data_IF_164372298121
#
_entry.id   IF_164372298121
#
_cell.length_a   1.000
_cell.length_b   1.000
_cell.length_c   1.000
_cell.angle_alpha   90.00
_cell.angle_beta   90.00
_cell.angle_gamma   90.00
#
_symmetry.space_group_name_H-M   'P 1'
#
loop_
_entity.id
_entity.type
_entity.pdbx_description
1 polymer ?
#
# COMPACT_ATOMS: atom_id res chain seq x y z
N UNK A 1 33.46 4.07 5.40
CA UNK A 1 31.78 4.84 5.41
C UNK A 1 30.74 3.90 5.12
N UNK A 2 30.14 3.66 5.55
CA UNK A 2 28.85 2.54 5.66
C UNK A 2 27.48 3.57 5.21
N UNK A 3 27.14 3.58 3.99
CA UNK A 3 25.99 4.26 3.30
C UNK A 3 25.50 3.86 2.49
N UNK A 4 25.92 2.58 2.19
CA UNK A 4 24.76 1.95 1.57
C UNK A 4 24.49 0.37 2.07
N UNK A 5 23.49 0.28 2.91
CA UNK A 5 22.98 -1.06 2.87
C UNK A 5 22.21 -1.59 1.70
N UNK A 6 22.27 -2.81 1.31
CA UNK A 6 21.72 -3.16 -0.42
C UNK A 6 20.60 -2.25 -0.56
N UNK A 7 20.27 -2.63 -1.43
CA UNK A 7 18.95 -1.89 -2.00
C UNK A 7 18.03 -3.08 -1.69
N UNK A 8 18.42 -4.53 -1.60
CA UNK A 8 17.20 -5.32 -1.55
C UNK A 8 17.34 -5.60 -0.16
N UNK A 9 18.17 -5.46 0.47
CA UNK A 9 17.70 -5.36 2.19
C UNK A 9 16.95 -4.62 2.99
N UNK A 10 16.94 -3.24 2.59
CA UNK A 10 16.09 -2.08 2.82
C UNK A 10 14.66 -2.91 1.93
N UNK A 11 14.60 -2.77 0.63
CA UNK A 11 12.92 -3.35 -0.10
C UNK A 11 12.59 -4.43 0.95
N UNK A 12 13.55 -5.80 1.42
CA UNK A 12 13.29 -6.88 2.01
C UNK A 12 12.46 -6.29 3.38
N UNK A 13 13.42 -5.68 4.32
CA UNK A 13 13.15 -5.23 5.75
C UNK A 13 11.72 -4.03 5.46
N UNK A 14 11.79 -2.99 4.59
CA UNK A 14 10.24 -1.97 4.45
C UNK A 14 9.29 -3.19 4.03
N UNK A 15 9.44 -4.30 2.90
CA UNK A 15 8.51 -4.96 2.49
C UNK A 15 7.74 -6.28 3.96
N UNK A 16 8.64 -6.52 4.41
CA UNK A 16 8.40 -7.79 5.95
C UNK A 16 6.68 -6.69 6.43
N UNK A 17 6.76 -5.68 7.48
CA UNK A 17 5.06 -5.13 7.67
C UNK A 17 4.49 -5.43 6.86
N UNK A 18 4.28 -4.97 5.61
CA UNK A 18 2.97 -5.16 4.64
C UNK A 18 2.53 -6.45 4.27
N UNK A 19 3.56 -7.39 4.15
CA UNK A 19 3.25 -8.81 4.07
C UNK A 19 2.48 -9.66 5.89
N UNK A 20 3.06 -8.99 6.87
CA UNK A 20 2.84 -9.61 8.49
C UNK A 20 1.45 -9.09 8.45
N UNK A 21 0.93 -7.84 8.03
CA UNK A 21 -0.50 -6.94 8.60
C UNK A 21 -1.21 -7.06 7.33
N UNK A 22 -0.84 -8.11 6.59
CA UNK A 22 -2.04 -7.86 5.13
C UNK A 22 -2.58 -6.09 4.84
N UNK A 23 -1.34 -5.52 4.70
CA UNK A 23 -1.52 -4.21 4.74
C UNK A 23 -2.33 -3.80 2.67
N UNK A 24 -1.78 -4.22 2.08
CA UNK A 24 -2.44 -4.34 0.38
C UNK A 24 -3.30 -4.73 0.80
N UNK A 25 -3.76 -6.27 0.95
CA UNK A 25 -5.08 -6.84 0.84
C UNK A 25 -6.12 -5.21 1.78
N UNK A 26 -5.88 -5.23 2.56
CA UNK A 26 -6.77 -4.31 3.52
C UNK A 26 -6.63 -3.08 2.93
N UNK A 27 -5.87 -2.57 2.07
CA UNK A 27 -5.66 -1.06 1.29
C UNK A 27 -6.71 -1.19 -0.11
N UNK A 28 -6.67 -2.59 -0.71
CA UNK A 28 -7.33 -2.66 -1.59
C UNK A 28 -8.70 -3.05 -1.83
N UNK A 29 -9.30 -3.07 -0.22
CA UNK A 29 -11.03 -2.71 0.14
C UNK A 29 -11.19 -1.67 -0.09
N UNK A 30 -10.03 -0.38 -0.40
CA UNK A 30 -10.44 0.94 -0.22
C UNK A 30 -10.60 1.59 -1.95
N UNK A 31 -9.85 0.97 -2.60
CA UNK A 31 -9.10 1.35 -4.01
C UNK A 31 -8.42 0.97 -4.50
N UNK A 32 -7.67 1.26 -5.67
CA UNK A 32 -6.64 0.76 -6.23
C UNK A 32 -5.18 0.97 -5.46
N UNK A 33 -4.49 0.19 -5.27
CA UNK A 33 -3.04 0.06 -4.64
C UNK A 33 -1.94 0.53 -5.58
N UNK A 34 -1.50 1.52 -5.63
CA UNK A 34 -0.40 1.91 -6.25
C UNK A 34 1.13 1.67 -5.65
N UNK A 35 2.05 1.35 -6.02
CA UNK A 35 3.42 1.69 -5.51
C UNK A 35 4.02 2.85 -6.00
N UNK A 36 5.04 3.19 -5.76
CA UNK A 36 5.52 4.49 -6.09
C UNK A 36 7.36 4.42 -5.43
N UNK A 37 7.84 5.71 -5.91
CA UNK A 37 8.68 6.14 -5.09
C UNK A 37 10.17 4.93 -5.27
N UNK A 38 11.38 5.64 -4.26
CA UNK A 38 12.24 4.71 -4.48
C UNK A 38 12.45 3.27 -4.56
N UNK A 39 11.42 2.94 -3.86
CA UNK A 39 11.05 1.15 -3.80
C UNK A 39 11.09 0.53 -5.01
N UNK A 40 10.29 1.44 -5.82
CA UNK A 40 9.85 0.47 -7.44
C UNK A 40 11.38 0.97 -8.21
N UNK A 41 12.28 1.99 -7.97
CA UNK A 41 12.85 2.29 -8.82
C UNK A 41 14.26 1.61 -8.47
N UNK A 42 14.36 0.75 -7.62
CA UNK A 42 15.77 0.01 -6.67
C UNK A 42 16.56 0.89 -6.15
N UNK A 43 16.11 2.37 -5.64
CA UNK A 43 16.89 3.05 -5.09
C UNK A 43 16.65 3.72 -3.94
N UNK A 44 16.83 2.99 -3.01
CA UNK A 44 16.10 3.73 -1.83
C UNK A 44 17.31 3.01 -1.09
N UNK A 45 17.06 4.11 0.00
CA UNK A 45 18.49 4.77 1.19
C UNK A 45 17.82 4.87 2.44
N UNK A 46 16.69 4.50 2.60
CA UNK A 46 15.98 3.98 3.89
C UNK A 46 14.70 3.31 4.02
N UNK A 47 14.19 2.45 4.74
CA UNK A 47 13.05 1.31 5.00
C UNK A 47 11.53 2.40 5.05
N UNK A 48 11.62 3.18 3.83
CA UNK A 48 9.95 3.95 3.27
C UNK A 48 9.49 3.38 2.05
N UNK A 49 8.02 3.39 1.92
CA UNK A 49 7.46 2.62 0.81
C UNK A 49 6.32 3.65 0.86
N UNK A 50 6.19 4.53 -0.35
CA UNK A 50 4.92 5.11 -1.21
C UNK A 50 4.27 4.36 -1.44
N UNK A 51 3.18 4.52 -0.52
CA UNK A 51 1.91 3.78 -1.53
C UNK A 51 0.89 4.56 -1.32
N UNK A 52 -0.19 4.53 -2.45
CA UNK A 52 -1.09 5.39 -3.06
C UNK A 52 -2.28 4.33 -2.95
N UNK A 53 -3.92 4.68 -2.69
CA UNK A 53 -4.90 4.15 -2.78
C UNK A 53 -5.67 5.59 -3.40
N UNK A 54 -5.90 4.54 -5.32
CA UNK A 54 -6.98 5.67 -6.07
C UNK A 54 -8.62 5.22 -5.67
N UNK A 55 -8.81 6.11 -4.87
CA UNK A 55 -10.53 5.73 -4.54
C UNK A 55 -11.20 6.20 -5.75
N UNK A 56 -11.98 5.52 -6.66
CA UNK A 56 -12.94 5.84 -7.23
C UNK A 56 -14.03 7.02 -6.35
N UNK A 57 -14.54 7.82 -6.53
CA UNK A 57 -15.60 8.45 -5.94
C UNK A 57 -16.86 8.00 -7.19
N UNK A 58 -17.69 6.84 -6.55
CA UNK A 58 -18.40 6.54 -6.38
C UNK A 58 -18.83 5.06 -7.00
N UNK A 59 -19.16 3.88 -5.88
CA UNK A 59 -20.30 3.20 -5.99
C UNK A 59 -21.00 3.35 -3.77
N UNK A 60 -21.79 4.02 -4.37
CA UNK A 60 -23.45 3.47 -3.26
C UNK A 60 -24.15 2.90 -3.80
N UNK A 61 -23.70 1.22 -4.22
CA UNK A 61 -24.32 0.49 -5.16
C UNK A 61 -25.45 -0.24 -3.47
N UNK A 62 -26.79 0.33 -3.71
CA UNK A 62 -27.70 0.59 -2.98
C UNK A 62 -28.06 -0.86 -2.53
N UNK A 63 -28.18 -0.71 -1.13
CA UNK A 63 -28.92 -1.16 -0.20
C UNK A 63 -30.04 -0.52 -0.10
N UNK A 64 -31.01 -0.71 -0.95
CA UNK A 64 -32.25 0.14 -0.33
C UNK A 64 -32.72 -0.71 0.83
N UNK A 65 -32.68 0.15 2.22
CA UNK A 65 -33.04 -0.04 2.98
C UNK A 65 -34.69 0.14 3.07
N UNK A 66 -34.93 -0.98 2.77
CA UNK A 66 -36.48 -1.80 2.98
C UNK A 66 -36.76 -1.22 4.76
N UNK A 67 -37.39 0.39 4.22
CA UNK A 67 -37.98 0.31 6.00
C UNK A 67 -39.42 -0.06 5.21
N UNK A 68 -39.98 -1.03 5.69
CA UNK A 68 -41.68 -1.49 5.81
C UNK A 68 -42.02 -0.87 6.90
N UNK A 69 -43.30 0.30 6.97
CA UNK A 69 -43.75 0.94 7.63
C UNK A 69 -44.73 -0.56 8.70
#
# INVERSE_FOLDING_TARGET
MEIFESNEELQKEATAPLKENNIVAILENFGEVIFGGSYVYGTMVDRDIDIAVVVEKNIIRGKKLSTSY
#
